data_IF_817207521399
#
_entry.id   IF_817207521399
#
_cell.length_a   1.000
_cell.length_b   1.000
_cell.length_c   1.000
_cell.angle_alpha   90.00
_cell.angle_beta   90.00
_cell.angle_gamma   90.00
#
_symmetry.space_group_name_H-M   'P 1'
#
loop_
_entity.id
_entity.type
_entity.pdbx_description
1 polymer ?
#
# COMPACT_ATOMS: atom_id res chain seq x y z
N UNK A 1 33.46 -3.63 17.72
CA UNK A 1 32.46 -4.09 17.01
C UNK A 1 32.82 -4.91 16.39
N UNK A 2 32.05 -6.00 15.31
CA UNK A 2 31.84 -6.17 14.35
C UNK A 2 32.04 -5.41 13.00
N UNK A 3 33.32 -5.66 12.26
CA UNK A 3 33.50 -4.75 11.34
C UNK A 3 32.34 -4.61 10.21
N UNK A 4 31.55 -5.76 10.21
CA UNK A 4 30.12 -6.05 9.43
C UNK A 4 28.51 -6.08 10.25
N UNK A 5 27.62 -5.56 10.00
CA UNK A 5 26.46 -5.66 10.30
C UNK A 5 25.02 -5.64 9.77
N UNK A 6 24.09 -6.29 10.00
CA UNK A 6 22.94 -5.91 9.47
C UNK A 6 22.62 -4.65 10.14
N UNK A 7 22.07 -4.17 8.87
CA UNK A 7 21.57 -2.55 9.12
C UNK A 7 20.01 -2.36 8.02
N UNK A 8 19.15 -1.37 8.89
CA UNK A 8 17.89 -1.23 8.08
C UNK A 8 17.91 0.31 7.53
N UNK A 9 17.36 0.11 6.28
CA UNK A 9 17.75 1.71 5.62
C UNK A 9 16.14 2.14 6.02
N UNK A 10 16.21 3.68 6.19
CA UNK A 10 15.39 4.55 7.11
C UNK A 10 15.01 5.30 5.81
N UNK A 11 15.95 5.80 5.34
CA UNK A 11 15.99 6.53 3.69
C UNK A 11 16.66 6.18 2.86
N UNK A 12 16.80 6.28 0.98
CA UNK A 12 17.84 5.92 0.31
C UNK A 12 17.53 7.30 -0.81
N UNK A 13 18.93 7.54 -1.00
CA UNK A 13 18.59 9.09 -2.05
C UNK A 13 20.29 8.84 -2.63
N UNK A 14 19.55 8.41 -4.25
CA UNK A 14 20.84 8.33 -4.66
C UNK A 14 21.80 6.92 -4.39
N UNK A 15 23.03 7.44 -4.53
CA UNK A 15 24.47 6.72 -4.04
C UNK A 15 24.10 6.48 -2.58
N UNK A 16 23.15 7.18 -1.89
CA UNK A 16 23.60 7.31 -0.42
C UNK A 16 22.30 6.92 0.42
N UNK A 17 22.72 5.97 1.70
CA UNK A 17 21.02 5.88 2.46
C UNK A 17 21.72 5.68 3.70
N UNK A 18 20.01 7.03 4.77
CA UNK A 18 20.06 6.34 5.92
C UNK A 18 20.11 5.53 6.69
N UNK A 19 21.09 4.22 7.12
CA UNK A 19 20.66 2.95 8.08
C UNK A 19 20.26 3.24 9.41
N UNK A 20 20.08 2.31 9.85
CA UNK A 20 19.63 2.43 11.84
C UNK A 20 20.15 1.01 11.92
N UNK A 21 21.38 1.21 12.63
CA UNK A 21 22.18 0.01 13.06
C UNK A 21 21.64 -0.51 14.40
N UNK A 22 21.56 -1.36 14.86
CA UNK A 22 21.31 -2.01 16.17
C UNK A 22 20.32 -1.43 16.63
N UNK A 23 18.87 -0.97 16.42
CA UNK A 23 17.82 0.05 17.10
C UNK A 23 18.19 0.96 17.28
N UNK A 24 19.59 1.74 17.47
CA UNK A 24 19.94 3.18 18.02
C UNK A 24 20.48 3.78 17.66
N UNK A 25 21.31 3.91 16.69
CA UNK A 25 22.34 4.75 15.61
C UNK A 25 21.59 4.65 14.40
N UNK A 26 21.85 5.76 14.27
CA UNK A 26 21.96 6.34 12.47
C UNK A 26 22.89 6.42 11.81
N UNK A 27 23.19 6.11 10.74
CA UNK A 27 24.39 6.60 9.93
C UNK A 27 24.21 6.52 8.51
N UNK A 28 24.80 7.07 8.00
CA UNK A 28 24.90 7.70 6.46
C UNK A 28 26.19 6.56 5.79
N UNK A 29 25.79 5.81 4.97
CA UNK A 29 26.39 5.02 4.30
C UNK A 29 26.00 5.19 2.78
N UNK A 30 26.91 4.65 2.49
CA UNK A 30 27.16 5.03 0.52
C UNK A 30 27.15 3.65 0.16
N UNK A 31 26.25 3.21 -0.89
CA UNK A 31 26.17 2.04 -1.90
C UNK A 31 27.47 1.47 -2.55
N UNK A 32 28.13 0.48 -2.22
CA UNK A 32 29.02 0.30 -2.81
C UNK A 32 29.00 -1.01 -4.35
N UNK A 33 28.99 0.59 -5.40
CA UNK A 33 28.74 0.78 -7.09
C UNK A 33 27.31 1.12 -7.35
N UNK A 34 27.18 0.86 -8.40
CA UNK A 34 26.00 1.25 -9.33
C UNK A 34 24.91 0.26 -9.74
N UNK A 35 25.37 -0.89 -9.11
CA UNK A 35 24.36 -2.12 -9.06
C UNK A 35 23.39 -2.20 -8.15
N UNK A 36 23.94 -1.53 -6.60
CA UNK A 36 23.25 -1.83 -5.44
C UNK A 36 22.01 -0.75 -5.58
N UNK A 37 20.65 -1.28 -5.69
CA UNK A 37 19.47 0.22 -5.28
C UNK A 37 18.80 -0.56 -4.23
N UNK A 38 18.77 -0.08 -3.07
CA UNK A 38 18.67 -0.06 -2.20
C UNK A 38 17.34 1.17 -1.74
N UNK A 39 15.87 0.57 -0.93
CA UNK A 39 15.04 1.24 -1.03
C UNK A 39 15.11 0.86 0.39
N UNK A 40 13.93 2.50 0.60
CA UNK A 40 13.26 2.23 2.29
C UNK A 40 12.68 1.05 2.63
N UNK A 41 13.31 0.31 3.93
CA UNK A 41 13.33 -0.51 4.81
C UNK A 41 13.87 -1.53 4.54
N UNK A 42 14.99 -1.97 3.67
CA UNK A 42 15.61 -2.95 2.73
C UNK A 42 16.45 -3.09 4.28
N UNK A 43 16.59 -4.63 4.48
CA UNK A 43 17.64 -5.16 5.78
C UNK A 43 18.98 -5.34 4.61
N UNK A 44 19.92 -4.54 4.85
CA UNK A 44 21.13 -4.57 4.61
C UNK A 44 22.53 -4.86 5.34
N UNK A 45 23.68 -5.70 4.73
CA UNK A 45 25.13 -5.76 4.67
C UNK A 45 25.75 -4.40 4.73
N UNK A 46 25.93 -3.72 5.96
CA UNK A 46 26.53 -2.68 6.15
C UNK A 46 28.14 -3.03 6.54
N UNK A 47 29.24 -2.62 5.79
CA UNK A 47 30.65 -2.33 6.10
C UNK A 47 31.21 -0.91 6.86
N UNK A 48 31.82 -1.09 8.19
CA UNK A 48 32.14 0.24 8.90
C UNK A 48 33.62 0.07 8.77
N UNK A 49 34.46 -0.48 8.38
CA UNK A 49 35.67 -0.62 7.86
C UNK A 49 35.90 0.24 6.93
N UNK A 50 35.19 1.55 6.05
CA UNK A 50 35.26 2.69 5.18
C UNK A 50 34.84 4.04 6.45
N UNK A 51 35.24 4.50 5.72
CA UNK A 51 34.71 5.96 5.76
C UNK A 51 34.47 6.73 4.65
N UNK A 52 32.70 6.87 4.14
CA UNK A 52 31.90 6.25 4.94
C UNK A 52 31.73 5.58 5.30
N UNK A 53 31.03 4.29 5.67
CA UNK A 53 30.70 3.20 5.68
C UNK A 53 29.73 2.68 4.52
N UNK A 54 29.95 1.74 4.13
CA UNK A 54 29.34 0.98 2.71
C UNK A 54 28.16 0.01 3.12
N UNK A 55 27.48 0.12 2.07
CA UNK A 55 26.16 -0.96 1.78
C UNK A 55 26.61 -1.61 0.90
N UNK A 56 27.19 -3.27 1.53
CA UNK A 56 27.80 -3.86 0.21
C UNK A 56 26.60 -4.97 -0.33
N UNK A 57 25.84 -5.12 0.77
CA UNK A 57 24.31 -6.19 -0.11
C UNK A 57 22.87 -5.65 0.61
N UNK A 58 22.32 -5.71 -0.24
CA UNK A 58 20.97 -5.96 -0.16
C UNK A 58 20.20 -7.46 0.42
N UNK A 59 19.63 -8.16 1.51
CA UNK A 59 19.59 -8.92 1.78
C UNK A 59 18.46 -9.04 0.92
N UNK A 60 17.58 -10.67 0.65
CA UNK A 60 16.64 -10.87 0.25
C UNK A 60 15.31 -10.34 0.60
N UNK A 61 14.51 -9.95 0.00
CA UNK A 61 13.34 -8.50 0.12
C UNK A 61 11.94 -10.10 0.08
N UNK A 62 11.52 -9.83 1.44
CA UNK A 62 9.83 -10.54 1.64
C UNK A 62 8.82 -10.42 0.35
N UNK A 63 9.11 -8.70 0.42
CA UNK A 63 7.82 -8.25 -0.25
C UNK A 63 8.58 -6.75 -0.85
N UNK A 64 8.18 -6.45 -1.98
CA UNK A 64 8.38 -4.88 -1.73
C UNK A 64 7.22 -3.88 -2.48
N UNK A 65 6.51 -2.63 -2.17
CA UNK A 65 5.87 -1.92 -2.59
C UNK A 65 6.01 -1.12 -3.79
N UNK A 66 5.06 -1.53 -5.00
CA UNK A 66 6.10 -1.17 -6.20
C UNK A 66 4.96 0.17 -6.91
N UNK A 67 5.30 1.55 -7.63
CA UNK A 67 4.94 2.27 -8.31
C UNK A 67 4.89 2.32 -9.58
N UNK A 68 4.08 2.49 -10.21
CA UNK A 68 4.40 2.71 -11.78
C UNK A 68 4.46 4.07 -12.09
N UNK A 69 5.78 4.85 -12.46
CA UNK A 69 5.37 5.84 -12.95
C UNK A 69 6.07 6.36 -14.41
N UNK A 70 4.49 6.15 -15.25
CA UNK A 70 4.78 6.26 -16.84
C UNK A 70 5.20 4.96 -16.82
N UNK A 71 6.20 4.53 -17.42
CA UNK A 71 6.69 3.21 -18.22
C UNK A 71 7.54 2.65 -17.46
N UNK A 72 7.72 3.38 -16.29
CA UNK A 72 9.15 3.16 -14.63
C UNK A 72 8.69 2.62 -13.70
N UNK A 73 8.59 1.24 -13.87
CA UNK A 73 8.16 0.59 -12.32
C UNK A 73 9.61 1.40 -11.27
N UNK A 74 9.15 1.99 -9.64
CA UNK A 74 9.93 2.17 -8.92
C UNK A 74 9.49 1.60 -7.43
N UNK A 75 10.17 1.21 -7.14
CA UNK A 75 10.38 0.54 -6.13
C UNK A 75 10.43 1.62 -4.66
N UNK A 76 9.25 2.09 -3.66
CA UNK A 76 9.07 2.82 -2.92
C UNK A 76 9.74 2.30 -1.37
N UNK A 77 9.20 1.08 -0.88
CA UNK A 77 9.50 0.65 0.37
C UNK A 77 9.78 -1.44 0.22
N UNK A 78 10.11 -1.86 1.16
CA UNK A 78 10.58 -3.37 0.91
C UNK A 78 9.81 -4.04 2.78
N UNK A 79 10.00 -5.14 2.47
CA UNK A 79 9.85 -6.22 3.99
C UNK A 79 8.75 -4.95 4.50
N UNK A 80 7.09 -4.97 4.00
CA UNK A 80 5.89 -4.74 4.91
C UNK A 80 5.36 -5.30 5.07
N UNK A 81 4.88 -5.46 6.54
CA UNK A 81 4.12 -6.18 7.23
C UNK A 81 2.35 -5.97 7.06
N UNK A 82 2.30 -4.63 6.77
CA UNK A 82 0.81 -4.34 7.04
C UNK A 82 0.87 -2.63 6.27
N UNK A 83 -0.06 -2.64 5.30
CA UNK A 83 -0.30 -1.26 4.73
C UNK A 83 -1.16 -0.82 5.37
N UNK A 84 -1.69 0.39 5.51
CA UNK A 84 -2.55 1.13 5.85
C UNK A 84 -2.85 2.69 4.65
N UNK A 85 -4.17 2.33 4.05
CA UNK A 85 -4.40 2.75 3.26
C UNK A 85 -5.55 3.86 3.79
N UNK A 86 -5.04 4.63 3.94
CA UNK A 86 -5.79 6.17 4.03
C UNK A 86 -6.78 6.72 3.42
N UNK A 87 -8.63 6.31 3.40
CA UNK A 87 -9.24 7.41 2.56
C UNK A 87 -9.91 8.41 3.84
N UNK A 88 -10.90 8.83 2.41
CA UNK A 88 -11.97 10.04 3.25
C UNK A 88 -12.78 10.35 2.72
N UNK A 89 -13.76 11.16 3.12
CA UNK A 89 -14.99 11.45 2.15
C UNK A 89 -14.68 13.12 1.72
N UNK A 90 -13.29 13.55 2.71
CA UNK A 90 -13.15 14.91 2.23
C UNK A 90 -11.61 15.39 1.83
N UNK A 91 -11.09 15.42 1.09
CA UNK A 91 -11.31 15.11 -0.50
C UNK A 91 -11.86 13.77 -0.09
N UNK A 92 -13.21 13.72 -1.72
CA UNK A 92 -13.55 11.89 -1.47
C UNK A 92 -12.02 11.39 -2.23
N UNK A 93 -12.04 9.78 -1.74
CA UNK A 93 -11.28 9.05 -2.11
C UNK A 93 -11.52 8.41 -3.65
N UNK A 94 -11.01 7.91 -4.37
CA UNK A 94 -11.02 7.25 -5.73
C UNK A 94 -11.24 5.79 -5.31
N UNK A 95 -12.85 4.86 -5.26
CA UNK A 95 -13.01 3.97 -5.78
C UNK A 95 -11.82 2.69 -6.78
N UNK A 96 -11.69 3.14 -7.91
CA UNK A 96 -10.84 2.85 -8.89
C UNK A 96 -9.81 2.41 -8.35
N UNK A 97 -9.06 4.12 -8.27
CA UNK A 97 -7.33 4.06 -7.69
C UNK A 97 -6.85 3.15 -6.58
N UNK A 98 -8.29 2.95 -4.89
CA UNK A 98 -8.22 1.89 -4.29
C UNK A 98 -8.14 0.90 -4.45
N UNK A 99 -8.57 0.59 -5.79
CA UNK A 99 -8.88 -1.08 -5.86
C UNK A 99 -7.26 -1.36 -6.89
N UNK A 100 -6.59 -0.54 -7.21
CA UNK A 100 -5.75 -0.50 -7.99
C UNK A 100 -4.28 -0.34 -6.69
N UNK A 101 -4.40 0.18 -5.97
CA UNK A 101 -3.01 0.19 -4.71
C UNK A 101 -3.98 -1.17 -4.25
N UNK A 102 -5.06 -1.73 -3.69
CA UNK A 102 -5.43 -3.24 -3.70
C UNK A 102 -4.49 -4.37 -3.96
N UNK A 103 -5.14 -4.27 -5.32
CA UNK A 103 -4.84 -5.36 -6.22
C UNK A 103 -2.45 -5.57 -6.61
N UNK A 104 -2.27 -4.18 -6.46
CA UNK A 104 -1.00 -4.15 -6.21
C UNK A 104 -0.36 -4.86 -4.57
N UNK A 105 -1.16 -4.54 -4.18
CA UNK A 105 -0.71 -5.42 -2.61
C UNK A 105 -0.80 -6.42 -2.52
N UNK A 106 -1.92 -7.25 -3.12
CA UNK A 106 -2.35 -8.37 -2.86
C UNK A 106 -0.77 -9.59 -3.81
N UNK A 107 -0.32 -8.66 -5.31
CA UNK A 107 -0.15 -9.56 -6.00
C UNK A 107 1.26 -9.27 -5.15
N UNK A 108 1.80 -8.58 -4.16
CA UNK A 108 3.08 -8.59 -3.87
C UNK A 108 2.89 -9.12 -2.03
N UNK A 109 1.32 -9.89 -2.04
CA UNK A 109 1.00 -10.70 -0.36
C UNK A 109 1.13 -9.29 0.40
N UNK A 110 1.08 -8.47 0.55
CA UNK A 110 1.22 -7.34 1.83
C UNK A 110 -0.05 -7.43 2.03
N UNK A 111 -0.45 -7.74 3.08
CA UNK A 111 -1.80 -7.38 4.29
C UNK A 111 -1.86 -5.96 3.98
N UNK A 112 -3.24 -5.48 3.98
CA UNK A 112 -4.02 -3.86 4.58
C UNK A 112 -4.68 -4.02 4.89
N UNK A 113 -4.85 -2.87 5.71
CA UNK A 113 -6.10 -2.12 6.34
C UNK A 113 -6.89 -1.04 6.06
N UNK A 114 -8.09 -0.83 5.49
CA UNK A 114 -8.79 0.23 5.33
C UNK A 114 -8.92 1.20 6.29
N UNK A 115 -8.21 2.55 6.10
CA UNK A 115 -8.38 3.51 7.43
C UNK A 115 -9.24 4.79 6.65
N UNK A 116 -10.68 4.69 7.13
CA UNK A 116 -11.90 5.59 6.36
C UNK A 116 -11.50 6.54 7.79
N UNK A 117 -10.54 8.20 7.48
CA UNK A 117 -10.08 9.17 8.48
C UNK A 117 -10.98 10.40 8.37
N UNK A 118 -10.68 11.24 9.22
CA UNK A 118 -12.00 12.57 9.63
C UNK A 118 -13.47 11.61 9.79
N UNK A 119 -13.42 10.89 10.27
CA UNK A 119 -14.61 10.38 10.67
C UNK A 119 -15.46 11.45 11.90
N UNK A 120 -14.78 12.79 11.91
CA UNK A 120 -15.32 13.62 13.03
C UNK A 120 -16.38 14.72 11.91
N UNK A 121 -16.03 14.29 10.40
CA UNK A 121 -17.32 15.17 9.74
C UNK A 121 -18.23 14.33 8.76
N UNK A 122 -19.51 14.13 9.54
CA UNK A 122 -20.68 13.22 9.47
C UNK A 122 -20.91 13.05 7.74
N UNK A 123 -20.87 14.41 7.43
CA UNK A 123 -21.20 14.30 5.76
C UNK A 123 -20.50 13.51 4.96
N UNK A 124 -18.96 13.64 4.67
CA UNK A 124 -18.27 13.25 4.62
C UNK A 124 -17.80 12.04 4.65
N UNK A 125 -18.18 11.24 5.78
CA UNK A 125 -18.21 10.23 6.56
C UNK A 125 -18.81 9.37 5.89
N UNK A 126 -19.82 9.65 5.44
CA UNK A 126 -20.99 8.81 5.20
C UNK A 126 -21.08 8.42 3.78
N UNK A 127 -20.58 9.61 2.68
CA UNK A 127 -19.79 9.71 1.33
C UNK A 127 -18.89 8.68 1.22
N UNK A 128 -17.63 8.60 2.36
CA UNK A 128 -16.71 7.55 2.17
C UNK A 128 -17.36 6.13 2.45
N UNK A 129 -18.21 5.89 3.55
CA UNK A 129 -18.82 4.68 3.73
C UNK A 129 -19.79 4.29 2.31
N UNK A 130 -20.58 5.14 1.19
CA UNK A 130 -21.13 4.89 0.00
C UNK A 130 -19.84 4.10 -0.56
N UNK A 131 -18.50 5.41 -0.72
CA UNK A 131 -17.78 4.89 -1.56
C UNK A 131 -17.06 3.01 -1.30
N UNK A 132 -16.58 3.48 -0.13
CA UNK A 132 -16.20 1.75 0.74
C UNK A 132 -17.15 0.68 0.35
N UNK A 133 -18.38 0.72 0.48
CA UNK A 133 -19.39 -0.21 -0.23
C UNK A 133 -19.07 -0.62 -1.78
N UNK A 134 -19.01 0.31 -2.13
CA UNK A 134 -18.84 -0.09 -3.70
C UNK A 134 -17.85 -0.98 -4.28
N UNK A 135 -16.30 -0.98 -2.84
CA UNK A 135 -14.85 -1.69 -3.26
C UNK A 135 -14.82 -2.97 -2.19
N UNK A 136 -16.18 -2.99 -1.07
CA UNK A 136 -16.00 -4.12 -0.54
C UNK A 136 -16.72 -5.58 -1.31
N UNK A 137 -16.31 -6.51 -0.89
CA UNK A 137 -16.80 -7.74 -1.69
C UNK A 137 -18.60 -7.67 -1.37
N UNK A 138 -19.22 -8.12 -2.51
CA UNK A 138 -20.42 -9.27 -2.06
C UNK A 138 -20.91 -10.00 -0.91
N UNK A 139 -21.66 -9.89 0.20
CA UNK A 139 -21.60 -10.55 1.24
C UNK A 139 -21.53 -11.93 1.15
N UNK A 140 -22.40 -12.25 0.41
CA UNK A 140 -22.43 -13.54 -0.41
C UNK A 140 -21.08 -14.70 -1.17
N UNK A 141 -19.70 -13.78 -1.00
CA UNK A 141 -18.96 -13.91 -2.15
C UNK A 141 -17.47 -13.88 -1.56
N UNK A 142 -17.16 -12.83 -0.68
CA UNK A 142 -16.20 -13.23 0.28
C UNK A 142 -16.56 -12.55 1.64
N UNK A 143 -15.24 -12.88 2.88
CA UNK A 143 -15.47 -11.71 3.71
C UNK A 143 -15.56 -10.00 3.54
N UNK A 144 -15.76 -9.08 3.92
CA UNK A 144 -15.27 -8.26 3.60
C UNK A 144 -13.56 -7.68 4.36
N UNK A 145 -13.44 -7.00 3.15
CA UNK A 145 -12.30 -6.29 3.45
C UNK A 145 -11.67 -5.30 5.03
N UNK A 146 -10.77 -5.69 5.47
CA UNK A 146 -10.98 -5.16 6.23
C UNK A 146 -10.98 -3.29 6.48
N UNK A 147 -11.73 -2.79 7.50
CA UNK A 147 -11.81 -1.41 7.23
C UNK A 147 -12.37 -1.11 8.92
N UNK A 148 -11.60 0.19 8.95
CA UNK A 148 -11.84 1.17 10.66
C UNK A 148 -12.48 2.56 10.34
N UNK A 149 -13.28 2.89 11.59
CA UNK A 149 -13.14 4.46 11.14
C UNK A 149 -11.79 4.94 12.06
N UNK A 150 -11.67 5.97 12.05
CA UNK A 150 -10.54 7.05 12.62
C UNK A 150 -10.50 8.45 12.47
N UNK A 151 -10.06 9.08 14.09
CA UNK A 151 -10.45 10.25 13.94
C UNK A 151 -8.83 10.77 14.32
N UNK A 152 -8.33 11.56 13.82
CA UNK A 152 -7.08 12.43 13.65
C UNK A 152 -6.68 13.27 14.40
N UNK A 153 -8.14 14.36 15.10
CA UNK A 153 -8.29 15.41 15.55
C UNK A 153 -8.38 14.98 17.05
N UNK A 154 -8.94 13.71 18.10
CA UNK A 154 -9.16 13.28 18.71
C UNK A 154 -8.06 12.19 19.12
N UNK A 155 -7.31 11.98 20.55
CA UNK A 155 -6.75 11.94 21.07
C UNK A 155 -7.01 10.16 21.30
N UNK A 156 -8.00 9.60 21.65
CA UNK A 156 -8.84 8.43 21.67
C UNK A 156 -9.58 7.83 20.31
N UNK A 157 -9.06 8.96 19.22
CA UNK A 157 -9.74 8.43 17.32
C UNK A 157 -8.69 7.71 17.34
N UNK A 158 -7.74 6.80 17.54
CA UNK A 158 -6.98 6.08 17.41
C UNK A 158 -6.49 4.86 17.86
N UNK A 159 -7.57 4.07 19.00
CA UNK A 159 -7.36 3.23 19.75
C UNK A 159 -7.87 2.07 19.17
N UNK A 160 -8.64 2.32 18.22
CA UNK A 160 -9.02 1.13 17.07
C UNK A 160 -8.04 1.15 16.14
N UNK A 161 -7.93 2.17 15.55
CA UNK A 161 -6.42 1.93 14.90
C UNK A 161 -5.01 0.77 15.46
N UNK A 162 -5.06 1.04 16.49
CA UNK A 162 -3.59 0.24 17.40
C UNK A 162 -4.22 -0.89 17.45
N UNK A 163 -5.52 -0.97 18.00
CA UNK A 163 -5.83 -2.29 18.33
C UNK A 163 -5.50 -3.18 16.94
N UNK A 164 -6.20 -2.36 15.65
CA UNK A 164 -6.27 -3.51 14.58
C UNK A 164 -4.81 -3.68 13.80
N UNK A 165 -3.76 -2.67 14.22
CA UNK A 165 -2.15 -2.52 13.86
C UNK A 165 -1.74 -4.23 14.83
N UNK A 166 -2.22 -4.31 15.98
CA UNK A 166 -1.94 -5.15 16.64
C UNK A 166 -2.38 -6.62 16.24
N UNK A 167 -3.76 -6.57 15.70
CA UNK A 167 -4.37 -8.15 15.10
C UNK A 167 -3.70 -8.47 13.98
N UNK A 168 -3.83 -7.37 13.39
CA UNK A 168 -3.65 -7.53 11.26
C UNK A 168 -1.82 -7.76 11.29
N UNK A 169 -1.39 -6.64 12.18
CA UNK A 169 0.47 -6.96 11.75
C UNK A 169 1.08 -8.34 12.52
N UNK A 170 1.44 -9.10 11.22
CA UNK A 170 1.85 -10.76 11.75
C UNK A 170 3.10 -10.60 12.46
N UNK A 171 3.28 -11.12 13.87
CA UNK A 171 4.37 -11.67 14.89
C UNK A 171 5.55 -11.80 13.68
N UNK A 172 6.24 -10.57 13.94
CA UNK A 172 7.99 -10.61 13.90
C UNK A 172 8.82 -11.36 14.70
N UNK A 173 9.85 -11.95 14.70
CA UNK A 173 10.51 -12.37 15.67
C UNK A 173 10.92 -11.27 16.69
N UNK A 174 11.11 -11.71 18.04
CA UNK A 174 11.20 -10.83 19.43
C UNK A 174 12.55 -9.84 18.78
N UNK A 175 13.21 -10.19 18.05
CA UNK A 175 14.32 -8.91 17.77
C UNK A 175 14.03 -8.01 16.68
N UNK A 176 13.15 -8.28 16.00
CA UNK A 176 12.53 -7.71 14.45
C UNK A 176 11.48 -6.18 14.78
N UNK A 177 11.35 -5.51 14.19
CA UNK A 177 10.47 -4.21 14.71
C UNK A 177 9.47 -4.64 12.88
N UNK A 178 8.05 -4.72 13.42
CA UNK A 178 6.97 -4.94 12.23
C UNK A 178 6.93 -3.77 11.48
N UNK A 179 6.87 -3.68 10.10
CA UNK A 179 6.99 -2.36 9.85
C UNK A 179 5.44 -2.45 8.99
N UNK A 180 5.01 -1.33 8.97
CA UNK A 180 3.96 -0.56 8.42
C UNK A 180 3.79 0.58 7.44
N UNK A 181 3.43 0.59 6.37
CA UNK A 181 3.06 1.29 5.18
C UNK A 181 1.91 2.18 5.02
N UNK A 182 2.25 3.67 5.16
CA UNK A 182 1.46 4.84 5.31
C UNK A 182 0.99 4.64 3.81
N UNK A 183 -0.27 4.72 3.27
CA UNK A 183 -0.57 5.09 1.60
C UNK A 183 -2.06 5.70 1.77
N UNK A 184 -2.31 6.49 0.71
CA UNK A 184 -3.50 7.15 0.32
C UNK A 184 -3.14 8.10 -0.20
N UNK A 185 -3.84 8.68 -1.45
CA UNK A 185 -4.08 10.22 -2.01
C UNK A 185 -3.65 11.18 -1.10
N UNK A 186 -3.66 12.25 -2.04
CA UNK A 186 -3.33 13.58 -1.15
C UNK A 186 -4.62 14.30 -0.31
N UNK A 187 -4.71 14.49 0.99
CA UNK A 187 -4.94 15.59 1.64
C UNK A 187 -5.85 14.36 2.59
N UNK A 188 -5.69 12.71 2.53
CA UNK A 188 -6.14 12.23 3.20
C UNK A 188 -6.29 12.11 4.47
N UNK A 189 -4.77 12.69 5.15
CA UNK A 189 -4.70 12.99 6.07
C UNK A 189 -3.59 12.13 6.82
N UNK A 190 -2.68 11.51 5.99
CA UNK A 190 -1.80 10.94 6.18
C UNK A 190 -0.47 11.61 7.20
N UNK A 191 -0.44 12.54 6.76
CA UNK A 191 1.07 13.28 7.71
C UNK A 191 0.08 13.70 8.85
N UNK A 192 -1.41 14.12 9.10
CA UNK A 192 -1.68 14.15 10.81
C UNK A 192 -1.37 12.80 11.14
N UNK A 193 -2.10 12.04 10.51
CA UNK A 193 -1.45 10.32 11.34
C UNK A 193 -0.18 9.60 11.30
N UNK A 194 0.75 10.49 10.36
CA UNK A 194 2.37 10.21 10.81
C UNK A 194 2.70 10.62 11.77
N UNK A 195 2.08 12.21 12.38
CA UNK A 195 2.23 12.94 13.34
C UNK A 195 2.05 12.27 14.61
N UNK A 196 0.70 11.75 14.55
CA UNK A 196 0.67 11.55 15.60
C UNK A 196 0.81 10.18 16.42
N UNK A 197 1.11 8.96 15.47
CA UNK A 197 1.77 8.00 15.50
C UNK A 197 2.97 8.22 15.67
N UNK A 198 3.90 8.92 15.29
CA UNK A 198 4.91 9.43 15.38
C UNK A 198 5.71 11.07 15.37
N UNK A 199 5.24 11.38 17.02
CA UNK A 199 5.29 12.77 17.35
C UNK A 199 6.60 13.37 16.93
N UNK A 200 7.83 12.66 16.77
CA UNK A 200 9.25 12.87 16.66
C UNK A 200 8.91 13.05 14.90
N UNK A 201 8.46 12.73 14.30
CA UNK A 201 8.87 12.67 12.97
C UNK A 201 9.41 13.77 12.38
N UNK A 202 9.00 14.82 12.43
CA UNK A 202 9.79 16.07 11.92
C UNK A 202 10.96 16.40 12.59
N UNK A 203 11.42 15.98 14.06
CA UNK A 203 12.76 15.97 14.38
C UNK A 203 13.72 14.87 13.52
N UNK A 204 13.47 13.55 13.37
CA UNK A 204 13.74 12.53 12.82
C UNK A 204 13.99 12.75 11.24
N UNK A 205 13.39 13.92 10.58
CA UNK A 205 12.86 13.97 8.99
C UNK A 205 14.37 15.15 8.94
N UNK A 206 13.95 15.95 10.01
CA UNK A 206 15.13 17.28 9.78
C UNK A 206 16.61 16.96 9.67
N UNK A 207 16.88 15.93 10.95
CA UNK A 207 18.29 15.09 11.50
C UNK A 207 18.52 14.43 9.55
N UNK A 208 17.79 13.88 8.99
CA UNK A 208 17.97 12.99 7.94
C UNK A 208 18.38 14.04 6.53
N UNK A 209 17.88 15.67 6.80
CA UNK A 209 17.64 16.27 5.43
C UNK A 209 18.84 17.52 5.76
N UNK A 210 19.25 17.32 6.70
CA UNK A 210 20.49 18.36 6.91
C UNK A 210 21.15 17.64 6.50
N UNK A 211 22.10 16.60 6.87
CA UNK A 211 23.02 15.42 6.19
C UNK A 211 22.78 15.63 4.99
N UNK A 212 21.60 15.69 4.09
CA UNK A 212 21.99 15.36 2.99
C UNK A 212 21.95 16.55 2.25
N UNK A 213 22.11 17.80 2.83
CA UNK A 213 22.13 19.26 1.89
C UNK A 213 21.30 19.17 0.91
N UNK A 214 20.15 18.64 1.03
CA UNK A 214 18.97 18.82 -0.23
C UNK A 214 17.61 19.49 0.21
N UNK A 215 17.95 20.98 -0.41
CA UNK A 215 16.89 21.72 -0.19
C UNK A 215 15.11 21.31 -0.34
N UNK A 216 14.87 21.82 0.50
CA UNK A 216 13.26 22.00 0.43
C UNK A 216 13.00 21.33 -0.64
N UNK A 217 11.71 20.00 -0.38
CA UNK A 217 9.70 20.15 -0.78
C UNK A 217 9.93 18.85 -1.42
N UNK A 218 8.78 18.33 -1.14
CA UNK A 218 7.86 17.23 -1.74
C UNK A 218 8.18 16.03 -1.29
N UNK A 219 7.90 15.06 -0.87
CA UNK A 219 7.97 13.68 -0.47
C UNK A 219 8.65 12.57 -1.26
N UNK A 220 9.24 12.76 -2.17
CA UNK A 220 9.53 12.24 -3.79
C UNK A 220 9.73 10.81 -3.31
N UNK A 221 10.28 10.21 -1.84
CA UNK A 221 11.10 9.04 -1.57
C UNK A 221 10.23 8.78 -0.33
N UNK A 222 10.40 7.53 0.12
CA UNK A 222 9.49 7.00 1.18
C UNK A 222 10.34 7.27 2.16
N UNK A 223 10.30 7.41 3.61
CA UNK A 223 10.77 7.67 4.51
C UNK A 223 10.19 6.22 5.88
N UNK A 224 11.17 5.81 6.41
CA UNK A 224 10.54 4.95 8.08
C UNK A 224 10.92 5.62 8.82
N UNK A 225 9.88 5.50 9.90
CA UNK A 225 9.92 6.14 11.16
C UNK A 225 9.66 4.93 12.20
N UNK A 226 10.66 5.44 13.56
CA UNK A 226 10.41 4.55 14.76
C UNK A 226 9.44 5.05 15.66
N UNK A 227 8.46 4.06 15.97
CA UNK A 227 7.26 4.37 16.57
C UNK A 227 7.59 4.63 17.88
N UNK A 228 7.24 4.88 19.10
CA UNK A 228 7.33 5.29 20.27
C UNK A 228 7.15 3.59 21.03
N UNK A 229 7.57 3.03 21.34
CA UNK A 229 7.43 2.04 22.10
C UNK A 229 6.98 1.90 23.27
N UNK A 230 5.75 1.39 23.53
CA UNK A 230 5.56 1.13 25.05
C UNK A 230 5.79 -0.17 26.10
N UNK A 231 6.07 -0.25 27.12
CA UNK A 231 6.64 -1.01 27.57
C UNK A 231 5.52 -2.49 27.68
N UNK A 232 6.50 -3.91 26.98
CA UNK A 232 6.03 -4.92 26.68
C UNK A 232 5.32 -5.25 25.54
N UNK A 233 5.13 -3.90 24.98
CA UNK A 233 4.45 -3.47 23.16
C UNK A 233 5.78 -4.29 21.99
N UNK A 234 5.22 -4.81 20.93
CA UNK A 234 5.93 -5.06 19.86
C UNK A 234 6.79 -3.59 19.34
N UNK A 235 8.32 -3.53 19.19
CA UNK A 235 8.29 -2.66 18.51
C UNK A 235 7.91 -2.28 16.44
N UNK A 236 7.38 -1.07 16.64
CA UNK A 236 6.90 -0.81 14.95
C UNK A 236 7.48 0.21 13.97
N UNK A 237 7.60 0.38 13.28
CA UNK A 237 8.34 1.12 11.88
C UNK A 237 6.84 1.66 11.14
N UNK A 238 6.85 3.19 11.31
CA UNK A 238 6.11 3.63 10.20
C UNK A 238 6.74 3.75 8.99
N UNK A 239 6.63 3.77 7.69
CA UNK A 239 6.77 4.04 6.70
C UNK A 239 5.84 4.68 6.01
N UNK A 240 6.07 6.53 5.68
CA UNK A 240 5.30 7.19 5.22
C UNK A 240 5.87 6.80 3.49
N UNK A 241 5.02 6.98 2.87
CA UNK A 241 4.99 6.65 1.07
C UNK A 241 4.38 7.84 0.74
N UNK A 242 5.31 8.66 -0.33
CA UNK A 242 4.70 9.67 -1.33
C UNK A 242 3.50 9.30 -1.73
N UNK A 243 2.00 10.13 -1.71
CA UNK A 243 0.98 10.20 -2.03
C UNK A 243 1.08 9.81 -3.50
N UNK A 244 -0.08 9.29 -3.77
CA UNK A 244 -0.03 9.11 -5.42
C UNK A 244 -1.91 9.56 -5.80
N UNK A 245 -1.69 10.08 -6.57
CA UNK A 245 -3.05 10.41 -7.34
C UNK A 245 -3.34 9.73 -8.38
N UNK A 246 -2.14 8.86 -9.03
CA UNK A 246 -2.31 7.94 -9.67
C UNK A 246 -1.88 6.89 -9.28
N UNK A 247 -2.31 5.62 -9.73
CA UNK A 247 -1.36 4.43 -9.65
C UNK A 247 -1.58 3.61 -10.41
N UNK A 248 -0.36 3.20 -10.67
CA UNK A 248 -0.28 2.47 -12.28
C UNK A 248 -0.13 1.06 -12.18
N UNK A 249 -0.81 -0.03 -12.61
CA UNK A 249 -1.04 -1.35 -12.41
C UNK A 249 -0.50 -2.14 -13.90
N UNK A 250 0.21 -1.24 -14.95
CA UNK A 250 0.39 -2.09 -16.43
C UNK A 250 1.65 -3.45 -16.04
N UNK A 251 1.96 -3.73 -14.23
CA UNK A 251 2.74 -4.48 -14.49
C UNK A 251 2.03 -5.85 -13.87
N UNK A 252 0.61 -5.42 -13.37
CA UNK A 252 0.05 -6.57 -13.26
C UNK A 252 -0.92 -7.05 -14.15
N UNK A 253 -0.94 -8.55 -14.12
CA UNK A 253 -1.45 -9.43 -15.05
C UNK A 253 -3.19 -9.47 -14.94
N UNK A 254 -4.08 -10.09 -15.18
CA UNK A 254 -5.28 -9.95 -14.83
C UNK A 254 -5.78 -10.99 -13.52
N UNK A 255 -4.75 -12.15 -13.39
CA UNK A 255 -4.97 -12.55 -12.20
C UNK A 255 -5.20 -11.56 -10.75
N UNK A 256 -4.00 -10.96 -11.07
CA UNK A 256 -3.66 -10.45 -9.97
C UNK A 256 -4.68 -8.48 -9.84
N UNK A 257 -5.73 -8.55 -11.04
CA UNK A 257 -6.89 -7.87 -11.20
C UNK A 257 -7.85 -7.92 -10.27
N UNK A 258 -7.75 -9.78 -11.19
CA UNK A 258 -9.24 -10.21 -10.12
C UNK A 258 -9.03 -10.76 -9.15
N UNK A 259 -8.20 -10.87 -7.90
CA UNK A 259 -7.99 -10.44 -6.62
C UNK A 259 -8.48 -9.83 -6.06
N UNK A 260 -8.77 -8.58 -6.14
CA UNK A 260 -9.84 -8.06 -5.67
C UNK A 260 -11.20 -7.48 -6.12
N UNK A 261 -11.46 -8.76 -6.93
CA UNK A 261 -13.13 -8.71 -7.67
C UNK A 261 -13.59 -10.24 -6.87
N UNK A 262 -13.70 -10.73 -5.90
CA UNK A 262 -13.66 -12.27 -5.40
C UNK A 262 -15.09 -12.51 -6.33
N UNK A 263 -16.34 -11.76 -6.35
CA UNK A 263 -17.17 -12.13 -7.56
C UNK A 263 -16.73 -12.98 -8.12
N UNK A 264 -16.17 -12.60 -9.57
CA UNK A 264 -16.08 -13.21 -10.36
C UNK A 264 -15.50 -14.61 -9.87
N UNK A 265 -14.74 -15.25 -9.19
CA UNK A 265 -14.21 -16.30 -8.83
C UNK A 265 -15.44 -17.18 -8.18
N UNK A 266 -16.35 -16.58 -7.38
CA UNK A 266 -17.85 -16.95 -7.05
C UNK A 266 -18.37 -17.21 -7.91
N UNK A 267 -19.40 -16.46 -8.85
CA UNK A 267 -19.93 -16.48 -9.73
C UNK A 267 -19.39 -17.89 -11.07
N UNK A 268 -18.19 -17.90 -11.18
CA UNK A 268 -17.59 -19.47 -11.60
C UNK A 268 -17.94 -20.72 -11.33
N UNK A 269 -17.97 -20.88 -9.72
CA UNK A 269 -18.53 -21.57 -9.22
C UNK A 269 -19.92 -22.35 -10.17
N UNK A 270 -20.14 -21.39 -9.95
CA UNK A 270 -22.22 -22.02 -10.62
C UNK A 270 -22.29 -22.24 -12.24
N UNK A 271 -20.91 -21.98 -13.00
CA UNK A 271 -20.81 -22.60 -14.26
C UNK A 271 -19.75 -21.75 -14.80
N UNK A 272 -19.09 -21.70 -15.70
CA UNK A 272 -17.70 -20.76 -16.06
C UNK A 272 -18.29 -20.53 -17.42
N UNK A 273 -17.46 -19.22 -18.18
CA UNK A 273 -17.91 -18.40 -18.73
C UNK A 273 -16.88 -19.09 -19.95
N UNK A 274 -18.20 -19.10 -21.41
CA UNK A 274 -17.71 -19.95 -22.79
C UNK A 274 -16.74 -20.07 -23.25
N UNK A 275 -15.79 -18.66 -23.07
CA UNK A 275 -14.50 -18.37 -22.85
C UNK A 275 -13.57 -18.25 -22.43
N UNK A 276 -12.18 -18.92 -22.24
CA UNK A 276 -11.26 -19.16 -20.67
C UNK A 276 -11.16 -17.84 -21.20
N UNK A 277 -10.64 -17.13 -22.10
CA UNK A 277 -9.86 -15.69 -21.67
C UNK A 277 -11.08 -14.35 -21.65
N UNK A 278 -12.21 -15.31 -21.18
CA UNK A 278 -13.52 -14.14 -21.40
C UNK A 278 -13.40 -12.43 -20.08
N UNK A 279 -13.29 -11.39 -20.54
CA UNK A 279 -12.87 -10.33 -20.10
C UNK A 279 -14.14 -9.80 -19.16
N UNK A 280 -15.26 -10.64 -19.17
CA UNK A 280 -16.61 -10.20 -18.43
C UNK A 280 -17.31 -8.92 -19.08
N UNK A 281 -16.86 -8.51 -20.33
CA UNK A 281 -17.22 -7.23 -20.56
C UNK A 281 -18.49 -7.64 -21.69
N UNK A 282 -18.61 -8.23 -22.62
CA UNK A 282 -19.42 -8.12 -23.85
C UNK A 282 -19.21 -9.61 -24.45
N UNK A 283 -19.02 -10.93 -23.76
CA UNK A 283 -18.47 -12.04 -24.57
C UNK A 283 -19.81 -12.80 -24.48
N UNK A 284 -19.64 -13.58 -25.43
CA UNK A 284 -21.35 -14.14 -25.39
C UNK A 284 -21.17 -15.65 -24.00
N UNK A 285 -21.97 -15.99 -23.35
CA UNK A 285 -22.37 -16.95 -22.90
C UNK A 285 -21.11 -16.55 -21.08
N UNK A 286 -21.06 -15.53 -21.06
CA UNK A 286 -20.40 -14.97 -19.63
C UNK A 286 -20.94 -14.94 -18.25
N UNK A 287 -20.70 -15.32 -17.23
CA UNK A 287 -21.35 -16.07 -16.46
C UNK A 287 -21.88 -14.58 -15.33
N UNK A 288 -20.49 -13.69 -15.37
CA UNK A 288 -20.88 -12.12 -15.01
C UNK A 288 -22.15 -11.67 -15.77
N UNK A 289 -22.13 -11.42 -16.82
CA UNK A 289 -23.70 -10.37 -17.44
C UNK A 289 -24.66 -11.43 -17.67
N UNK A 290 -24.40 -13.01 -17.11
CA UNK A 290 -25.59 -13.70 -17.34
C UNK A 290 -26.17 -13.39 -15.78
N UNK A 291 -25.33 -13.33 -14.90
CA UNK A 291 -25.55 -12.63 -13.02
C UNK A 291 -26.30 -11.70 -13.14
N UNK A 292 -25.91 -10.56 -13.69
CA UNK A 292 -26.69 -9.10 -14.18
C UNK A 292 -27.65 -9.42 -14.54
N UNK A 293 -27.92 -9.96 -15.48
CA UNK A 293 -29.15 -10.36 -15.99
C UNK A 293 -30.85 -10.88 -15.47
N UNK A 294 -30.26 -11.68 -15.04
CA UNK A 294 -30.82 -12.69 -14.00
C UNK A 294 -31.32 -12.00 -12.70
N UNK A 295 -30.04 -11.32 -11.94
CA UNK A 295 -30.54 -10.04 -11.24
C UNK A 295 -31.88 -9.08 -11.59
N UNK A 296 -31.48 -8.49 -12.49
CA UNK A 296 -32.73 -7.33 -13.24
C UNK A 296 -34.05 -8.53 -13.41
N UNK A 297 -34.05 -9.33 -14.43
CA UNK A 297 -35.45 -10.34 -14.41
C UNK A 297 -36.25 -10.80 -13.28
N UNK A 298 -35.40 -10.85 -12.23
CA UNK A 298 -35.50 -11.00 -10.76
C UNK A 298 -35.94 -9.91 -9.98
N UNK A 299 -35.88 -9.23 -10.55
CA UNK A 299 -36.53 -7.49 -9.61
C UNK A 299 -35.47 -7.40 -8.73
N UNK A 300 -34.25 -7.94 -8.59
CA UNK A 300 -33.04 -7.43 -7.81
C UNK A 300 -32.18 -6.48 -7.96
N UNK A 301 -32.66 -5.25 -8.35
CA UNK A 301 -31.89 -4.11 -8.33
C UNK A 301 -31.12 -3.73 -7.76
N UNK A 302 -30.98 -4.07 -6.67
CA UNK A 302 -29.68 -3.60 -5.79
C UNK A 302 -28.21 -4.40 -5.95
N UNK A 303 -28.58 -5.98 -6.13
CA UNK A 303 -27.96 -6.65 -6.78
C UNK A 303 -27.27 -6.64 -8.19
N UNK A 304 -28.14 -6.15 -9.05
CA UNK A 304 -27.83 -6.14 -10.56
C UNK A 304 -27.10 -4.79 -10.89
N UNK A 305 -27.23 -3.84 -9.72
CA UNK A 305 -26.33 -2.58 -9.56
C UNK A 305 -25.02 -2.32 -9.33
N UNK A 306 -24.85 -3.30 -7.94
CA UNK A 306 -23.78 -3.45 -7.34
C UNK A 306 -22.14 -4.51 -8.50
N UNK A 307 -23.51 -5.76 -9.30
CA UNK A 307 -22.34 -6.54 -9.95
C UNK A 307 -21.94 -5.49 -11.39
N UNK A 308 -22.83 -4.58 -11.40
CA UNK A 308 -22.73 -3.68 -12.91
C UNK A 308 -21.75 -2.75 -12.50
N UNK A 309 -21.64 -1.87 -11.08
CA UNK A 309 -20.70 -1.15 -10.87
C UNK A 309 -19.40 -1.89 -10.70
N UNK A 310 -18.76 -3.17 -10.14
CA UNK A 310 -18.03 -4.05 -10.14
C UNK A 310 -17.42 -4.39 -11.46
N UNK A 311 -18.32 -4.40 -12.43
CA UNK A 311 -17.88 -4.74 -14.14
C UNK A 311 -17.35 -3.24 -14.33
N UNK A 312 -17.48 -2.14 -13.92
CA UNK A 312 -17.20 -1.10 -14.30
C UNK A 312 -15.79 -1.07 -14.15
N UNK A 313 -15.48 -0.88 -12.67
CA UNK A 313 -14.79 -0.83 -12.18
C UNK A 313 -13.29 -1.74 -12.68
N UNK A 314 -13.43 -3.29 -12.66
CA UNK A 314 -13.01 -4.22 -13.25
C UNK A 314 -12.58 -3.68 -14.94
N UNK A 315 -13.02 -3.51 -15.54
CA UNK A 315 -13.21 -3.18 -16.84
C UNK A 315 -12.01 -1.51 -17.15
N UNK A 316 -12.01 -0.53 -16.37
CA UNK A 316 -11.29 0.26 -15.79
C UNK A 316 -9.77 -0.04 -15.46
N UNK A 317 -10.00 -0.92 -14.16
CA UNK A 317 -8.26 -2.06 -14.01
C UNK A 317 -7.81 -2.59 -15.33
N UNK A 318 -8.27 -3.28 -15.88
CA UNK A 318 -8.44 -4.31 -16.96
C UNK A 318 -7.49 -3.65 -18.02
N UNK A 319 -8.25 -2.59 -18.16
CA UNK A 319 -7.68 -1.59 -19.40
C UNK A 319 -6.38 -0.43 -18.97
N UNK A 320 -6.16 -0.72 -18.10
CA UNK A 320 -4.58 0.08 -17.04
C UNK A 320 -3.62 -1.18 -17.04
N UNK A 321 -3.91 -2.27 -16.40
CA UNK A 321 -3.09 -3.17 -16.58
C UNK A 321 -2.45 -3.86 -17.69
N UNK A 322 -3.58 -4.08 -18.84
CA UNK A 322 -3.06 -4.54 -20.36
C UNK A 322 -3.04 -3.06 -21.46
N UNK A 323 -2.41 -2.11 -20.74
CA UNK A 323 -1.95 -0.96 -21.31
C UNK A 323 -0.65 -1.76 -22.24
N UNK A 324 -0.70 -1.65 -23.74
CA UNK A 324 0.78 -2.15 -24.36
C UNK A 324 1.62 -0.69 -24.54
N UNK A 325 2.67 -1.19 -23.95
CA UNK A 325 4.09 -0.49 -23.99
C UNK A 325 4.05 0.02 -25.41
N UNK A 326 3.38 1.61 -25.68
CA UNK A 326 2.89 2.42 -27.25
C UNK A 326 4.82 2.73 -27.75
N UNK A 327 5.63 1.87 -27.31
CA UNK A 327 6.81 2.32 -27.98
C UNK A 327 7.39 1.07 -27.90
N UNK A 328 6.70 -0.16 -28.27
CA UNK A 328 7.76 -1.19 -29.15
C UNK A 328 7.12 -1.27 -30.61
N UNK A 329 6.54 -0.09 -31.16
CA UNK A 329 6.42 0.16 -32.55
C UNK A 329 6.79 1.07 -33.10
N UNK A 330 8.39 1.48 -32.87
CA UNK A 330 8.90 2.65 -33.71
C UNK A 330 10.44 1.89 -34.15
#
# INVERSE_FOLDING_TARGET
>A
MPDRCIARVMRAHGANAWVEVNAEAMVLAQLKGRSIEAITNDRVVLDRQTDPPQITEILERRNSLLRQEGHREKRLAANIDLALLILSGEPSFSPETTLRVMAGLVAQQIPFLLVVNKSDLDGPTQMALKSLSRIQPMPETAPEWPWILANTKQVNGLDALHQEIELNCPAVSSSESSSIALMGESGMGKSSLLNLLVPDANAQTQAISEALSSGRHTTTSSQAYRMPQAPGKRSLRLIDTPGFQRFGISHLDREDVASVFPEWSWLQQGGSCRFQDCAHLHEPGCVVQAAIKTAVDAGQLARANALEDKRILWERLLSSANAPDRRSTR
#
